data_IF_122476554822
#
_entry.id   IF_122476554822
#
_cell.length_a   1.000
_cell.length_b   1.000
_cell.length_c   1.000
_cell.angle_alpha   90.00
_cell.angle_beta   90.00
_cell.angle_gamma   90.00
#
_symmetry.space_group_name_H-M   'P 1'
#
loop_
_entity.id
_entity.type
_entity.pdbx_description
1 polymer ?
#
# COMPACT_ATOMS: atom_id res chain seq x y z
N UNK A 1 -10.81 15.76 -0.36
CA UNK A 1 -10.46 15.09 -1.42
C UNK A 1 -11.44 14.16 -2.03
N UNK A 2 -11.09 13.69 -2.83
CA UNK A 2 -12.18 12.37 -3.69
C UNK A 2 -11.15 11.30 -3.97
N UNK A 3 -11.50 10.55 -3.24
CA UNK A 3 -9.61 9.21 -3.34
C UNK A 3 -10.72 8.00 -3.84
N UNK A 4 -10.21 7.33 -4.77
CA UNK A 4 -10.32 5.91 -5.43
C UNK A 4 -9.25 5.38 -4.91
N UNK A 5 -9.35 3.81 -4.45
CA UNK A 5 -8.58 2.98 -3.43
C UNK A 5 -9.33 1.63 -4.78
N UNK A 6 -8.48 1.31 -5.27
CA UNK A 6 -8.67 -0.24 -5.83
C UNK A 6 -7.66 -1.44 -5.41
N UNK A 7 -8.23 -2.20 -4.82
CA UNK A 7 -7.44 -3.53 -3.81
C UNK A 7 -7.99 -4.58 -4.91
N UNK A 8 -6.80 -5.45 -5.60
CA UNK A 8 -6.94 -6.55 -5.98
C UNK A 8 -7.01 -7.52 -4.90
N UNK A 9 -7.76 -8.43 -4.96
CA UNK A 9 -8.12 -9.95 -3.77
C UNK A 9 -7.73 -10.94 -4.51
N UNK A 10 -7.12 -11.98 -4.56
CA UNK A 10 -7.11 -13.47 -4.87
C UNK A 10 -7.19 -14.21 -3.58
N UNK A 11 -8.03 -15.21 -3.35
CA UNK A 11 -7.67 -16.63 -2.64
C UNK A 11 -8.52 -17.53 -3.29
N UNK A 12 -7.76 -18.73 -3.38
CA UNK A 12 -8.40 -20.10 -3.80
C UNK A 12 -6.92 -21.08 -2.82
N UNK A 13 -7.49 -22.07 -2.11
CA UNK A 13 -6.76 -22.75 -1.41
C UNK A 13 -6.54 -23.86 -2.46
N UNK A 14 -5.07 -23.84 -2.48
CA UNK A 14 -4.25 -24.99 -3.37
C UNK A 14 -3.88 -26.51 -2.54
N UNK A 15 -3.78 -27.49 -2.86
CA UNK A 15 -2.79 -28.62 -2.77
C UNK A 15 -1.68 -28.14 -2.04
N UNK A 16 -0.96 -28.57 -0.99
CA UNK A 16 0.21 -27.73 -0.55
C UNK A 16 1.11 -28.22 -1.23
N UNK A 17 1.36 -29.46 -1.54
CA UNK A 17 2.47 -29.41 -3.15
C UNK A 17 2.28 -28.65 -4.59
N UNK A 18 1.34 -27.85 -4.91
CA UNK A 18 0.90 -27.07 -5.76
C UNK A 18 1.17 -25.38 -5.71
N UNK A 19 0.68 -25.40 -4.20
CA UNK A 19 0.60 -23.92 -3.40
C UNK A 19 1.96 -23.24 -3.64
N UNK A 20 1.79 -22.21 -4.57
CA UNK A 20 3.10 -21.30 -4.77
C UNK A 20 2.88 -20.06 -3.80
N UNK A 21 1.66 -19.26 -3.70
CA UNK A 21 1.90 -18.39 -3.39
C UNK A 21 1.04 -18.48 -1.93
N UNK A 22 1.10 -17.14 -1.04
CA UNK A 22 0.06 -17.03 0.09
C UNK A 22 -1.23 -17.42 0.12
N UNK A 23 -1.63 -16.21 -1.22
CA UNK A 23 -3.35 -16.82 -1.42
C UNK A 23 -3.39 -17.56 -1.96
N UNK A 24 -2.70 -18.92 -1.97
CA UNK A 24 -3.51 -20.53 -2.72
C UNK A 24 -3.09 -21.08 -1.07
N UNK A 25 -2.67 -20.60 0.01
CA UNK A 25 -2.66 -21.88 0.99
C UNK A 25 -3.52 -21.58 2.02
N UNK A 26 -4.17 -22.78 2.39
CA UNK A 26 -5.19 -22.84 3.23
C UNK A 26 -4.89 -22.28 4.70
N UNK A 27 -4.18 -22.69 4.85
CA UNK A 27 -3.66 -21.90 6.49
C UNK A 27 -3.44 -20.70 6.77
N UNK A 28 -3.01 -19.69 5.82
CA UNK A 28 -2.89 -18.46 5.44
C UNK A 28 -4.64 -17.56 4.88
N UNK A 29 -5.72 -18.47 5.00
CA UNK A 29 -6.99 -17.77 4.85
C UNK A 29 -7.42 -17.07 5.88
N UNK A 30 -7.54 -17.22 7.38
CA UNK A 30 -7.39 -16.37 8.29
C UNK A 30 -6.53 -14.91 8.35
N UNK A 31 -5.67 -14.98 7.80
CA UNK A 31 -4.55 -14.07 7.78
C UNK A 31 -5.21 -13.42 6.91
N UNK A 32 -5.57 -13.65 5.77
CA UNK A 32 -5.69 -12.34 4.48
C UNK A 32 -7.21 -11.93 4.89
N UNK A 33 -8.31 -12.97 5.68
CA UNK A 33 -9.28 -12.10 6.21
C UNK A 33 -8.83 -11.12 6.76
N UNK A 34 -7.77 -11.36 8.03
CA UNK A 34 -7.53 -10.37 8.59
C UNK A 34 -7.15 -8.93 7.59
N UNK A 35 -6.05 -9.38 6.96
CA UNK A 35 -5.52 -7.85 6.53
C UNK A 35 -6.24 -7.33 5.85
N UNK A 36 -7.32 -8.16 4.50
CA UNK A 36 -8.30 -6.97 4.03
C UNK A 36 -9.33 -6.63 5.14
N UNK A 37 -9.51 -7.11 5.90
CA UNK A 37 -10.61 -5.87 6.41
C UNK A 37 -10.07 -5.01 7.63
N UNK A 38 -8.63 -5.54 7.81
CA UNK A 38 -7.76 -4.19 8.37
C UNK A 38 -7.66 -3.37 7.71
N UNK A 39 -7.51 -3.51 5.87
CA UNK A 39 -6.95 -2.96 4.85
C UNK A 39 -8.29 -1.46 4.42
N UNK A 40 -9.37 -2.35 4.80
CA UNK A 40 -10.30 -1.58 4.21
C UNK A 40 -10.99 -0.75 5.48
N UNK A 41 -10.75 -1.69 6.54
CA UNK A 41 -10.83 -0.66 7.74
C UNK A 41 -11.05 0.48 8.44
N UNK A 42 -9.47 0.62 7.89
CA UNK A 42 -8.45 1.57 8.54
C UNK A 42 -8.98 3.04 7.44
N UNK A 43 -8.95 2.23 6.19
CA UNK A 43 -9.30 3.76 5.51
C UNK A 43 -10.57 4.49 5.45
N UNK A 44 -11.72 4.18 6.49
CA UNK A 44 -12.70 4.27 6.27
C UNK A 44 -12.74 5.02 8.21
N UNK A 45 -11.92 4.49 8.99
CA UNK A 45 -11.58 4.93 10.29
C UNK A 45 -10.99 6.09 10.21
N UNK A 46 -10.40 5.92 9.32
CA UNK A 46 -9.20 6.88 8.84
C UNK A 46 -9.48 8.67 8.55
N UNK A 47 -10.09 8.14 7.19
CA UNK A 47 -10.84 9.28 6.36
C UNK A 47 -12.11 9.19 6.35
N UNK A 48 -13.07 8.22 6.61
CA UNK A 48 -14.26 8.48 6.71
C UNK A 48 -14.99 9.60 7.67
N UNK A 49 -15.89 10.24 7.35
CA UNK A 49 -16.50 11.25 8.02
C UNK A 49 -17.80 11.46 9.12
N UNK A 50 -17.94 10.24 8.94
CA UNK A 50 -18.35 9.65 10.04
C UNK A 50 -18.04 9.24 11.83
N UNK A 51 -17.40 10.10 12.05
CA UNK A 51 -17.13 10.51 13.53
C UNK A 51 -18.35 11.12 14.77
N UNK A 52 -18.06 10.56 15.66
CA UNK A 52 -19.33 10.65 16.98
C UNK A 52 -18.53 11.07 18.09
N UNK A 53 -19.40 11.68 18.72
CA UNK A 53 -19.03 11.68 20.28
C UNK A 53 -20.13 11.47 21.18
N UNK A 54 -19.95 10.60 21.83
CA UNK A 54 -20.67 10.34 23.05
C UNK A 54 -21.07 11.38 24.26
N UNK A 55 -22.47 12.38 24.09
CA UNK A 55 -22.33 13.24 24.91
C UNK A 55 -23.13 12.16 26.33
N UNK A 56 -22.54 11.94 27.30
CA UNK A 56 -23.06 10.29 28.23
C UNK A 56 -23.96 11.49 29.25
N UNK A 57 -24.28 12.65 29.22
CA UNK A 57 -25.44 13.48 29.97
C UNK A 57 -26.35 13.34 29.19
N UNK A 58 -26.43 13.91 28.52
CA UNK A 58 -28.16 13.93 26.92
C UNK A 58 -28.35 12.20 26.91
N UNK A 59 -27.27 11.23 26.55
CA UNK A 59 -27.50 10.30 25.89
C UNK A 59 -27.78 10.53 24.78
N UNK A 60 -26.85 11.37 24.62
CA UNK A 60 -27.11 11.29 22.60
C UNK A 60 -25.88 11.41 21.64
N UNK A 61 -25.18 10.83 20.58
CA UNK A 61 -23.99 11.18 19.78
C UNK A 61 -24.30 12.49 19.09
N UNK A 62 -23.39 12.80 18.75
CA UNK A 62 -23.29 14.35 18.25
C UNK A 62 -22.18 13.93 17.48
N UNK A 63 -22.52 14.89 15.68
CA UNK A 63 -21.15 14.51 14.73
C UNK A 63 -20.06 15.49 15.62
N UNK A 64 -18.71 14.75 15.30
CA UNK A 64 -17.67 15.10 15.74
C UNK A 64 -16.93 15.30 14.20
N UNK A 65 -16.07 16.58 13.93
CA UNK A 65 -15.73 17.21 12.79
C UNK A 65 -14.62 16.25 12.65
N UNK A 66 -14.01 15.57 11.32
CA UNK A 66 -12.74 15.13 11.08
C UNK A 66 -12.35 15.72 9.93
N UNK A 67 -11.20 16.93 10.76
CA UNK A 67 -10.33 17.19 10.09
C UNK A 67 -9.34 16.50 8.58
N UNK A 68 -8.79 14.59 8.69
CA UNK A 68 -8.02 14.37 7.50
C UNK A 68 -9.81 13.73 6.82
N UNK A 69 -10.94 14.00 7.00
CA UNK A 69 -11.96 13.84 6.61
C UNK A 69 -11.92 13.53 4.58
N UNK A 70 -12.26 12.80 4.00
CA UNK A 70 -12.09 12.59 2.57
C UNK A 70 -13.25 12.01 2.14
N UNK A 71 -13.85 11.95 0.78
CA UNK A 71 -14.62 10.84 0.16
C UNK A 71 -13.60 9.89 0.10
N UNK A 72 -13.65 8.83 0.48
CA UNK A 72 -13.21 8.07 0.09
C UNK A 72 -14.01 6.58 -0.40
N UNK A 73 -13.77 6.07 -2.24
CA UNK A 73 -14.25 5.33 -2.71
C UNK A 73 -13.13 3.92 -2.44
N UNK A 74 -13.85 2.39 -1.91
CA UNK A 74 -12.88 1.28 -2.20
C UNK A 74 -13.84 -0.03 -2.68
N UNK A 75 -12.83 -0.17 -4.30
CA UNK A 75 -12.91 -1.21 -4.79
C UNK A 75 -12.45 -2.23 -5.00
N UNK A 76 -12.70 -3.45 -4.70
CA UNK A 76 -11.85 -5.15 -4.42
C UNK A 76 -12.35 -5.65 -5.41
N UNK A 77 -10.89 -5.74 -6.26
CA UNK A 77 -11.02 -6.26 -8.01
C UNK A 77 -10.70 -8.15 -7.58
N UNK A 78 -11.34 -8.82 -8.08
CA UNK A 78 -11.79 -10.67 -7.54
C UNK A 78 -11.74 -11.27 -8.75
N UNK A 79 -11.49 -12.35 -8.76
CA UNK A 79 -11.92 -13.29 -9.79
C UNK A 79 -12.99 -14.17 -9.23
N UNK A 80 -13.90 -14.28 -9.59
CA UNK A 80 -15.31 -14.77 -9.72
C UNK A 80 -15.09 -16.51 -9.18
N UNK A 81 -15.62 -15.99 -7.57
CA UNK A 81 -15.69 -17.25 -7.11
C UNK A 81 -14.33 -17.44 -6.35
N UNK A 82 -13.75 -16.83 -6.29
CA UNK A 82 -12.05 -17.06 -5.75
C UNK A 82 -11.52 -15.86 -4.73
N UNK A 83 -11.83 -15.73 -4.30
CA UNK A 83 -11.91 -14.59 -2.71
C UNK A 83 -12.54 -15.05 -1.60
N UNK A 84 -12.49 -13.89 -0.57
CA UNK A 84 -12.68 -13.88 0.97
C UNK A 84 -13.83 -12.89 1.36
N UNK A 85 -14.34 -12.11 0.24
CA UNK A 85 -15.18 -10.70 0.56
C UNK A 85 -16.53 -11.29 1.65
N UNK A 86 -16.89 -12.43 1.24
CA UNK A 86 -18.15 -13.09 2.14
C UNK A 86 -17.29 -13.27 4.03
N UNK A 87 -16.32 -13.45 4.12
CA UNK A 87 -15.84 -14.10 5.16
C UNK A 87 -15.24 -12.72 6.34
N UNK A 88 -14.99 -11.63 5.38
CA UNK A 88 -14.21 -10.54 6.23
C UNK A 88 -14.99 -9.69 7.47
N UNK A 89 -16.11 -9.65 7.35
CA UNK A 89 -16.68 -9.29 8.31
C UNK A 89 -17.26 -7.44 8.15
N UNK A 90 -16.83 -6.92 6.95
CA UNK A 90 -16.72 -5.63 7.00
C UNK A 90 -18.11 -5.55 6.28
N UNK A 91 -19.34 -4.62 6.24
CA UNK A 91 -20.31 -3.97 6.15
C UNK A 91 -20.21 -3.49 4.46
N UNK A 92 -20.70 -4.46 3.52
CA UNK A 92 -20.81 -4.48 2.29
C UNK A 92 -20.73 -2.95 1.48
N UNK A 93 -21.47 -2.00 2.26
CA UNK A 93 -21.29 -0.60 1.73
C UNK A 93 -20.08 0.08 2.11
N UNK A 94 -19.12 -0.19 2.54
CA UNK A 94 -17.98 0.30 2.80
C UNK A 94 -16.73 -0.24 1.47
N UNK A 95 -17.50 -0.50 0.80
CA UNK A 95 -16.81 -1.40 -0.95
C UNK A 95 -17.35 -1.65 -1.92
N UNK A 96 -16.94 -1.84 -3.13
CA UNK A 96 -17.35 -1.99 -4.28
C UNK A 96 -17.06 -3.19 -4.63
N UNK A 97 -17.14 -4.69 -5.11
CA UNK A 97 -17.18 -5.82 -5.08
C UNK A 97 -16.88 -5.57 -7.00
N UNK A 98 -15.56 -5.67 -7.42
CA UNK A 98 -16.11 -5.97 -8.88
C UNK A 98 -14.88 -7.22 -9.54
N UNK A 99 -15.97 -8.19 -9.42
CA UNK A 99 -15.44 -9.45 -10.62
C UNK A 99 -14.94 -9.27 -11.72
N UNK A 100 -13.85 -9.76 -12.22
CA UNK A 100 -13.48 -9.71 -13.44
C UNK A 100 -13.10 -11.20 -13.80
N UNK A 101 -13.49 -11.37 -14.47
CA UNK A 101 -12.48 -13.29 -15.83
C UNK A 101 -11.05 -12.57 -16.07
N UNK A 102 -10.36 -13.27 -15.08
CA UNK A 102 -8.65 -12.75 -15.43
C UNK A 102 -8.32 -14.53 -15.06
N UNK A 103 -6.76 -14.28 -15.56
CA UNK A 103 -5.83 -14.99 -14.77
C UNK A 103 -5.15 -14.61 -13.59
N UNK A 104 -5.92 -15.39 -12.57
CA UNK A 104 -5.63 -14.59 -10.67
C UNK A 104 -4.25 -13.50 -10.86
N UNK A 105 -2.79 -14.05 -11.51
CA UNK A 105 -1.49 -13.56 -11.73
C UNK A 105 -1.77 -12.31 -12.63
N UNK A 106 -2.53 -12.37 -13.18
CA UNK A 106 -3.02 -10.51 -13.91
C UNK A 106 -3.67 -9.76 -13.26
N UNK A 107 -4.42 -10.07 -12.36
CA UNK A 107 -5.42 -9.58 -11.75
C UNK A 107 -5.16 -8.00 -11.12
N UNK A 108 -3.42 -7.49 -10.55
CA UNK A 108 -3.29 -6.27 -10.65
C UNK A 108 -2.79 -5.35 -11.64
N UNK A 109 -2.92 -6.02 -13.09
CA UNK A 109 -3.06 -5.32 -14.31
C UNK A 109 -4.27 -4.75 -14.71
N UNK A 110 -5.46 -5.67 -14.45
CA UNK A 110 -6.82 -5.67 -14.23
C UNK A 110 -7.56 -4.53 -13.61
N UNK A 111 -6.76 -4.30 -12.30
CA UNK A 111 -7.12 -3.50 -11.37
C UNK A 111 -6.56 -2.12 -11.65
N UNK A 112 -5.52 -2.04 -12.51
CA UNK A 112 -5.23 -0.43 -13.18
C UNK A 112 -6.53 -0.39 -14.38
N UNK A 113 -6.95 -0.85 -15.34
CA UNK A 113 -7.99 -0.84 -15.64
C UNK A 113 -9.05 -0.48 -15.32
N UNK A 114 -9.59 -0.70 -13.97
CA UNK A 114 -10.26 -0.40 -13.09
C UNK A 114 -10.24 1.31 -12.87
N UNK A 115 -8.77 1.45 -12.03
CA UNK A 115 -8.86 2.56 -12.01
C UNK A 115 -8.60 3.54 -13.17
N UNK A 116 -8.01 3.17 -14.50
CA UNK A 116 -8.76 4.26 -15.66
C UNK A 116 -9.60 4.47 -16.23
N UNK A 117 -10.73 3.65 -16.10
CA UNK A 117 -12.22 4.08 -16.30
C UNK A 117 -12.77 4.71 -15.46
N UNK A 118 -12.44 5.27 -14.14
CA UNK A 118 -12.75 6.51 -13.43
C UNK A 118 -11.95 7.50 -13.50
N UNK A 119 -10.71 7.81 -14.40
CA UNK A 119 -10.24 8.53 -14.87
C UNK A 119 -11.37 10.45 -14.93
N UNK A 120 -10.29 11.32 -14.66
CA UNK A 120 -11.46 12.45 -13.94
C UNK A 120 -12.60 12.83 -13.16
N UNK A 121 -12.45 11.73 -12.17
CA UNK A 121 -13.69 11.64 -11.18
C UNK A 121 -13.31 11.95 -9.78
N UNK A 122 -11.86 11.92 -9.44
CA UNK A 122 -10.62 11.86 -8.05
C UNK A 122 -9.81 12.50 -8.06
N UNK A 123 -9.86 12.96 -6.95
CA UNK A 123 -8.01 13.72 -6.78
C UNK A 123 -7.09 13.04 -6.55
N UNK A 124 -7.24 11.47 -5.97
CA UNK A 124 -6.23 10.72 -5.97
C UNK A 124 -6.86 9.51 -6.05
N UNK A 125 -5.54 8.64 -6.95
CA UNK A 125 -6.33 7.24 -7.05
C UNK A 125 -5.35 6.59 -6.65
N UNK A 126 -5.52 5.35 -6.07
CA UNK A 126 -4.42 4.33 -5.17
C UNK A 126 -4.87 3.09 -5.93
N UNK A 127 -3.50 2.34 -5.91
CA UNK A 127 -3.17 1.05 -6.07
C UNK A 127 -2.95 0.19 -4.69
N UNK A 128 -3.52 -0.81 -3.99
CA UNK A 128 -3.16 -1.19 -3.16
C UNK A 128 -3.53 -2.49 -2.79
N UNK A 129 -2.35 -3.49 -2.52
CA UNK A 129 -2.38 -4.98 -1.96
C UNK A 129 -3.09 -5.15 -1.25
N UNK A 130 -3.91 -6.37 -0.86
CA UNK A 130 -5.14 -6.58 0.07
C UNK A 130 -4.48 -7.03 1.76
N UNK A 131 -3.15 -6.65 1.78
CA UNK A 131 -2.50 -6.74 3.04
C UNK A 131 -1.60 -5.53 3.49
N UNK A 132 -1.85 -4.11 2.72
CA UNK A 132 -1.18 -3.09 2.89
C UNK A 132 -2.41 -2.59 3.62
N UNK A 133 -1.56 -1.96 5.39
CA UNK A 133 -2.11 -0.95 6.16
C UNK A 133 -1.97 0.37 5.86
N UNK A 134 -2.73 1.49 5.74
CA UNK A 134 -2.28 2.73 6.37
C UNK A 134 -2.58 3.56 7.46
N UNK A 135 -1.75 3.46 8.41
CA UNK A 135 -1.95 4.52 9.47
C UNK A 135 -2.14 5.54 9.95
N UNK A 136 -1.67 6.45 9.08
CA UNK A 136 -1.59 8.00 9.02
C UNK A 136 -2.68 8.52 8.67
N UNK A 137 -3.57 9.28 9.27
CA UNK A 137 -4.40 9.98 9.25
C UNK A 137 -4.64 11.37 8.25
N UNK A 138 -2.84 11.97 8.05
CA UNK A 138 -2.18 12.97 7.54
C UNK A 138 -1.89 12.57 5.79
N UNK A 139 -1.69 10.80 5.50
CA UNK A 139 -1.26 10.43 4.72
C UNK A 139 -1.15 11.27 3.57
N UNK A 140 -2.52 11.41 2.93
CA UNK A 140 -2.70 12.20 1.53
C UNK A 140 -2.50 13.46 1.40
N UNK A 141 -2.52 14.17 2.89
CA UNK A 141 -2.21 15.59 2.92
C UNK A 141 -0.48 15.51 2.84
N UNK A 142 0.26 14.52 3.03
CA UNK A 142 1.22 14.64 3.02
C UNK A 142 1.94 14.67 1.45
N UNK A 143 1.23 13.99 0.82
CA UNK A 143 1.29 13.19 -0.70
C UNK A 143 1.17 14.49 -1.58
N UNK A 144 0.24 15.36 -1.20
CA UNK A 144 -0.46 16.57 -1.79
C UNK A 144 0.61 17.83 -1.13
N UNK A 145 1.43 17.72 -0.40
CA UNK A 145 2.10 18.69 0.49
C UNK A 145 3.20 18.43 -0.19
N UNK A 146 3.95 16.80 -0.60
CA UNK A 146 5.06 16.49 -1.16
C UNK A 146 5.28 17.46 -3.15
N UNK A 147 4.09 17.05 -3.45
CA UNK A 147 3.45 17.28 -5.19
C UNK A 147 3.60 18.75 -5.37
N UNK A 148 3.20 19.26 -4.18
CA UNK A 148 2.74 20.97 -4.45
C UNK A 148 4.20 21.81 -4.28
N UNK A 149 5.49 20.86 -3.62
CA UNK A 149 6.18 21.69 -2.97
C UNK A 149 7.98 20.80 -4.01
N UNK A 150 7.42 19.96 -4.77
CA UNK A 150 8.19 19.21 -5.72
C UNK A 150 8.29 19.36 -7.55
N UNK A 151 6.80 19.95 -7.76
CA UNK A 151 6.09 19.41 -9.38
C UNK A 151 7.02 20.64 -10.12
N UNK A 152 7.72 21.96 -9.27
CA UNK A 152 8.10 22.59 -9.87
C UNK A 152 9.64 22.64 -10.66
N UNK A 153 10.38 21.70 -9.98
CA UNK A 153 11.87 21.07 -10.25
C UNK A 153 11.68 19.71 -10.57
N UNK A 154 11.02 19.12 -10.40
CA UNK A 154 10.41 17.78 -11.20
C UNK A 154 9.31 17.11 -11.45
N UNK A 155 8.56 17.67 -12.68
CA UNK A 155 7.28 17.14 -13.24
C UNK A 155 6.70 16.15 -12.94
N UNK A 156 7.89 15.18 -13.40
CA UNK A 156 7.47 13.54 -13.06
C UNK A 156 7.78 12.88 -11.64
N UNK A 157 7.88 13.78 -10.66
CA UNK A 157 8.31 13.43 -9.20
C UNK A 157 7.05 12.75 -8.91
N UNK A 158 7.37 11.65 -7.82
CA UNK A 158 5.99 10.66 -7.16
C UNK A 158 6.72 10.67 -5.78
N UNK A 159 6.32 10.73 -5.13
CA UNK A 159 6.42 10.10 -3.55
C UNK A 159 5.79 8.68 -3.25
N UNK A 160 6.74 7.52 -3.07
CA UNK A 160 6.08 6.83 -2.76
C UNK A 160 6.56 6.41 -1.50
N UNK A 161 5.02 5.08 -0.36
CA UNK A 161 5.37 5.09 0.95
C UNK A 161 6.94 4.20 1.21
N UNK A 162 7.27 4.15 2.39
CA UNK A 162 7.96 3.19 3.09
C UNK A 162 7.58 2.44 3.63
N UNK A 163 7.55 0.93 3.13
CA UNK A 163 7.17 -0.54 3.51
C UNK A 163 7.80 -0.41 4.76
N UNK A 164 6.78 -1.09 5.71
CA UNK A 164 7.40 -1.74 6.85
C UNK A 164 6.36 -2.56 7.68
N UNK A 165 7.20 -3.78 8.35
CA UNK A 165 6.48 -4.64 8.80
C UNK A 165 6.73 -4.83 10.74
N UNK A 166 5.70 -4.83 11.16
CA UNK A 166 6.14 -4.80 12.66
C UNK A 166 6.06 -6.19 13.60
N UNK A 167 5.91 -6.35 14.80
CA UNK A 167 6.20 -7.40 15.94
C UNK A 167 4.31 -7.69 15.68
N UNK A 168 3.61 -6.44 15.72
CA UNK A 168 2.18 -7.08 15.39
C UNK A 168 1.91 -7.69 14.64
N UNK A 169 2.12 -7.86 13.67
CA UNK A 169 1.74 -9.07 12.39
C UNK A 169 2.25 -10.74 12.98
N UNK A 170 2.82 -11.01 14.07
CA UNK A 170 3.22 -12.09 14.00
C UNK A 170 3.10 -12.58 15.38
N UNK A 171 3.54 -13.80 16.09
CA UNK A 171 3.02 -14.46 16.87
C UNK A 171 4.68 -14.74 17.58
N UNK A 172 5.80 -14.20 16.70
CA UNK A 172 6.98 -14.20 16.80
C UNK A 172 7.86 -12.80 17.50
N UNK A 173 8.02 -12.70 19.08
CA UNK A 173 8.64 -11.60 19.58
C UNK A 173 10.50 -12.15 19.29
N UNK A 174 11.38 -11.51 18.15
CA UNK A 174 12.56 -11.76 17.98
C UNK A 174 12.91 -11.05 19.24
N UNK A 175 13.10 -9.73 19.71
CA UNK A 175 13.27 -9.43 20.48
C UNK A 175 12.91 -7.95 21.65
N UNK A 176 13.49 -7.40 22.33
CA UNK A 176 12.74 -6.89 23.11
C UNK A 176 12.99 -5.25 22.39
N UNK A 177 13.91 -4.97 21.33
CA UNK A 177 14.48 -4.15 20.80
C UNK A 177 14.12 -3.80 19.19
N UNK A 178 14.13 -4.23 18.56
CA UNK A 178 13.44 -4.74 16.84
C UNK A 178 11.28 -4.72 16.92
N UNK A 179 11.09 -3.04 16.92
CA UNK A 179 9.37 -3.43 16.60
C UNK A 179 9.23 -3.05 15.39
N UNK A 180 10.11 -2.43 14.46
CA UNK A 180 9.71 -2.60 12.56
C UNK A 180 11.11 -2.88 11.34
N UNK A 181 10.41 -3.54 10.74
CA UNK A 181 11.41 -3.74 9.41
C UNK A 181 11.00 -3.13 8.39
N UNK A 182 12.07 -2.56 7.51
CA UNK A 182 11.81 -1.93 6.53
C UNK A 182 12.57 -3.09 5.35
N UNK A 183 11.75 -3.86 4.22
CA UNK A 183 11.82 -4.61 3.57
C UNK A 183 12.83 -3.75 2.31
N UNK A 184 12.23 -3.29 2.03
CA UNK A 184 12.72 -2.51 0.76
C UNK A 184 13.86 -1.53 0.89
N UNK A 185 14.26 -1.33 2.11
CA UNK A 185 15.47 -0.61 2.61
C UNK A 185 16.33 -0.03 1.48
N UNK A 186 17.08 -1.14 1.12
CA UNK A 186 18.18 -1.78 0.76
C UNK A 186 17.98 -2.73 -0.76
N UNK A 187 17.17 -2.41 -1.68
CA UNK A 187 17.00 -3.57 -2.30
C UNK A 187 18.20 -3.46 -3.83
N UNK A 188 18.65 -2.62 -3.90
CA UNK A 188 20.31 -2.41 -4.70
C UNK A 188 21.22 -1.48 -4.15
N UNK A 189 22.67 -2.56 -4.90
CA UNK A 189 23.39 -2.03 -5.03
C UNK A 189 23.88 -0.82 -6.00
N UNK A 190 22.94 -0.32 -6.13
CA UNK A 190 22.96 1.26 -7.41
C UNK A 190 23.17 2.00 -6.55
N UNK A 191 23.62 3.26 -7.33
CA UNK A 191 24.04 4.65 -6.58
C UNK A 191 23.27 5.11 -6.30
N UNK A 192 23.09 5.56 -4.93
CA UNK A 192 22.09 6.61 -4.81
C UNK A 192 21.33 7.48 -5.67
N UNK A 193 20.34 8.02 -5.79
CA UNK A 193 19.86 8.93 -7.20
C UNK A 193 20.17 10.57 -6.42
N UNK A 194 21.24 11.08 -7.15
CA UNK A 194 21.89 12.45 -6.74
C UNK A 194 20.75 13.82 -6.63
N UNK A 195 19.42 13.18 -6.56
CA UNK A 195 18.26 14.59 -6.43
C UNK A 195 17.61 13.95 -5.30
N UNK A 196 18.13 15.14 -4.18
CA UNK A 196 17.71 15.28 -2.49
C UNK A 196 16.82 16.29 -2.36
N UNK A 197 15.79 16.00 -2.57
CA UNK A 197 14.65 17.08 -1.84
C UNK A 197 14.74 17.35 -0.49
N UNK A 198 14.60 18.91 -0.02
CA UNK A 198 14.37 18.85 1.42
C UNK A 198 13.10 19.93 1.93
N UNK A 199 12.55 19.83 2.06
CA UNK A 199 10.79 20.39 2.65
C UNK A 199 10.92 20.80 4.00
N UNK A 200 10.49 21.68 4.42
CA UNK A 200 10.30 22.00 5.87
C UNK A 200 8.97 21.49 5.89
N UNK A 201 8.84 21.08 7.42
CA UNK A 201 7.84 19.98 7.60
C UNK A 201 7.74 20.14 9.38
N UNK A 202 6.44 20.71 9.98
CA UNK A 202 6.32 20.80 11.85
C UNK A 202 8.09 21.67 12.54
N UNK A 203 8.27 22.45 11.20
CA UNK A 203 8.95 22.96 12.24
C UNK A 203 10.77 22.39 12.24
N UNK A 204 10.60 21.49 11.10
CA UNK A 204 11.97 20.29 11.09
C UNK A 204 12.42 20.27 8.96
N UNK A 205 12.90 19.68 8.97
CA UNK A 205 13.27 19.00 7.64
C UNK A 205 13.30 17.41 7.43
N UNK A 206 12.29 17.78 6.34
CA UNK A 206 12.12 16.42 5.80
C UNK A 206 13.18 16.15 4.64
N UNK A 207 13.65 15.06 3.91
CA UNK A 207 14.43 14.72 2.89
C UNK A 207 13.90 13.91 2.33
N UNK A 208 13.87 13.81 1.17
CA UNK A 208 13.68 12.83 0.07
C UNK A 208 14.67 12.70 -0.93
N UNK A 209 14.83 11.23 -1.08
CA UNK A 209 16.08 10.82 -2.53
C UNK A 209 14.91 9.89 -3.50
N UNK A 210 15.93 9.79 -4.32
CA UNK A 210 15.39 8.70 -5.82
C UNK A 210 15.05 7.29 -5.28
N UNK A 211 14.34 7.13 -4.90
CA UNK A 211 13.94 5.28 -4.31
C UNK A 211 15.15 4.66 -5.24
N UNK A 212 15.40 3.44 -4.40
CA UNK A 212 16.54 2.36 -5.24
C UNK A 212 15.56 1.31 -5.87
N UNK A 213 14.52 1.05 -4.43
CA UNK A 213 13.60 0.07 -4.53
C UNK A 213 12.09 1.04 -4.47
N UNK A 214 11.52 0.97 -6.08
CA UNK A 214 10.65 1.47 -6.08
C UNK A 214 9.31 0.93 -5.95
N UNK A 215 9.51 0.13 -4.98
CA UNK A 215 8.28 -1.35 -4.34
C UNK A 215 7.75 -1.20 -3.11
N UNK A 216 6.99 -0.75 -2.83
CA UNK A 216 5.89 -0.58 -1.35
C UNK A 216 4.55 -1.40 -1.65
N UNK A 217 4.44 -2.74 -2.27
CA UNK A 217 2.98 -2.82 -2.49
C UNK A 217 1.99 -1.99 -2.84
N UNK A 218 1.77 -1.18 -3.04
CA UNK A 218 0.69 0.22 -3.23
C UNK A 218 1.33 1.48 -4.31
N UNK A 219 0.82 1.96 -4.73
CA UNK A 219 0.83 3.37 -5.09
C UNK A 219 -0.05 4.58 -5.06
N UNK A 220 0.39 5.43 -4.86
CA UNK A 220 -1.35 6.46 -5.00
C UNK A 220 -0.64 7.90 -5.76
N UNK A 221 -1.55 8.23 -7.28
CA UNK A 221 -1.11 9.23 -7.88
C UNK A 221 -2.39 10.39 -7.40
N UNK A 222 -2.20 11.69 -8.47
CA UNK A 222 -3.18 12.44 -8.12
C UNK A 222 -3.70 12.55 -9.34
N UNK A 223 -4.74 12.92 -10.10
CA UNK A 223 -5.24 13.17 -11.44
C UNK A 223 -4.21 13.62 -12.63
N UNK A 224 -3.40 14.62 -12.41
CA UNK A 224 -2.35 14.72 -13.65
C UNK A 224 -1.48 13.40 -13.15
N UNK A 225 -1.00 13.17 -12.16
CA UNK A 225 0.02 11.90 -12.34
C UNK A 225 -0.60 10.63 -13.13
N UNK A 226 -2.02 10.51 -12.97
CA UNK A 226 -2.74 9.31 -13.24
C UNK A 226 -2.44 9.56 -15.01
N UNK A 227 -2.64 10.40 -15.44
CA UNK A 227 -2.53 11.13 -16.94
C UNK A 227 -1.32 11.10 -17.40
N UNK A 228 -0.47 10.96 -16.75
CA UNK A 228 1.45 10.80 -16.96
C UNK A 228 1.23 8.81 -16.86
N UNK A 229 0.75 8.32 -15.69
CA UNK A 229 0.79 6.70 -15.67
C UNK A 229 -0.04 5.91 -16.36
N UNK A 230 -0.92 6.84 -17.06
CA UNK A 230 -1.78 6.21 -18.17
C UNK A 230 -0.77 5.58 -19.65
N UNK A 231 0.00 6.61 -20.03
CA UNK A 231 0.86 6.15 -20.59
C UNK A 231 2.22 5.19 -20.50
N UNK A 232 2.11 4.97 -19.46
CA UNK A 232 3.40 3.64 -19.38
C UNK A 232 2.74 2.35 -19.93
N UNK A 233 3.90 2.03 -20.81
CA UNK A 233 3.73 0.75 -21.38
C UNK A 233 2.95 -0.52 -20.64
N UNK A 234 3.30 -0.74 -19.08
CA UNK A 234 2.52 -1.47 -18.50
C UNK A 234 1.60 -1.13 -17.72
N UNK A 235 1.15 -0.17 -18.08
CA UNK A 235 -0.20 0.45 -16.96
C UNK A 235 -1.90 -0.60 -17.50
N UNK A 236 -1.98 -0.97 -17.07
CA UNK A 236 -3.15 -2.26 -17.35
C UNK A 236 -2.76 -3.36 -18.62
N UNK A 237 -1.50 -2.91 -18.60
CA UNK A 237 -0.93 -4.27 -19.78
C UNK A 237 0.20 -4.82 -19.10
N UNK A 238 0.09 -6.48 -19.53
CA UNK A 238 1.18 -7.66 -19.54
C UNK A 238 2.14 -7.46 -20.31
N UNK A 239 2.18 -6.81 -21.04
CA UNK A 239 3.08 -6.80 -22.31
C UNK A 239 4.70 -6.68 -21.58
N UNK A 240 5.41 -7.43 -22.01
CA UNK A 240 7.21 -7.86 -21.69
C UNK A 240 7.59 -7.84 -20.11
N UNK A 241 6.56 -8.44 -19.14
CA UNK A 241 6.65 -8.41 -17.95
C UNK A 241 7.57 -9.91 -17.88
N UNK A 242 8.14 -9.96 -16.62
CA UNK A 242 8.40 -11.09 -16.13
C UNK A 242 7.45 -11.94 -15.18
N UNK A 243 7.15 -13.14 -16.11
CA UNK A 243 6.43 -13.99 -15.55
C UNK A 243 6.32 -14.44 -14.43
N UNK A 244 7.43 -14.35 -13.61
CA UNK A 244 7.77 -15.02 -12.65
C UNK A 244 7.68 -14.20 -11.18
N UNK A 245 7.58 -12.79 -11.72
CA UNK A 245 7.35 -11.71 -10.68
C UNK A 245 6.00 -10.95 -11.11
N UNK A 246 5.10 -11.31 -11.54
CA UNK A 246 4.21 -10.58 -12.04
C UNK A 246 2.84 -9.72 -10.61
N UNK A 247 3.24 -10.38 -9.92
CA UNK A 247 2.60 -9.75 -8.72
C UNK A 247 2.80 -8.19 -8.11
N UNK A 248 4.53 -8.28 -7.99
CA UNK A 248 4.93 -7.48 -7.17
C UNK A 248 5.44 -6.49 -8.83
N UNK A 249 5.25 -6.82 -9.39
CA UNK A 249 5.46 -6.04 -10.86
C UNK A 249 4.16 -4.91 -11.12
N UNK A 250 2.80 -5.12 -10.95
CA UNK A 250 1.72 -4.55 -11.40
C UNK A 250 2.00 -3.24 -10.31
N UNK A 251 2.24 -3.77 -9.24
CA UNK A 251 2.50 -2.32 -8.07
C UNK A 251 3.74 -1.76 -8.36
N UNK A 252 4.73 -1.84 -9.41
CA UNK A 252 6.43 -1.11 -9.42
C UNK A 252 6.28 -0.54 -10.44
N UNK A 253 6.25 -1.80 -11.62
CA UNK A 253 6.71 -1.23 -12.87
C UNK A 253 6.16 -0.21 -13.87
N UNK A 254 4.76 0.06 -13.95
CA UNK A 254 4.62 1.46 -14.48
C UNK A 254 4.79 2.51 -13.56
N UNK A 255 4.55 2.54 -12.40
CA UNK A 255 5.19 3.74 -11.62
C UNK A 255 7.13 4.18 -12.02
N UNK A 256 7.50 3.17 -11.90
CA UNK A 256 8.98 3.88 -12.42
C UNK A 256 9.30 4.38 -13.83
N UNK A 257 8.49 3.47 -14.66
CA UNK A 257 8.18 3.89 -15.81
C UNK A 257 7.74 4.93 -16.35
N UNK A 258 6.62 5.47 -15.73
CA UNK A 258 6.39 7.05 -15.56
C UNK A 258 6.93 8.00 -14.87
N UNK A 259 7.54 7.39 -13.74
CA UNK A 259 8.04 8.73 -12.82
C UNK A 259 9.38 8.71 -12.67
N UNK A 260 9.76 10.07 -11.94
CA UNK A 260 10.86 9.92 -10.71
C UNK A 260 10.28 9.75 -9.36
N UNK A 261 10.59 8.59 -8.92
CA UNK A 261 10.13 7.77 -7.86
C UNK A 261 10.96 8.27 -6.58
N UNK A 262 10.25 8.87 -5.66
CA UNK A 262 11.17 9.45 -4.46
C UNK A 262 10.40 9.01 -3.18
N UNK A 263 11.43 8.11 -2.26
CA UNK A 263 11.31 7.67 -0.92
C UNK A 263 11.57 8.79 0.15
N UNK A 264 11.05 9.32 1.31
CA UNK A 264 11.68 9.96 2.70
C UNK A 264 12.98 9.03 3.21
N UNK A 265 14.09 9.59 3.36
CA UNK A 265 15.72 9.10 3.85
C UNK A 265 15.66 8.54 5.05
N UNK A 266 16.54 7.79 5.00
CA UNK A 266 16.52 6.76 6.43
C UNK A 266 16.07 7.48 7.52
N UNK A 267 16.82 8.17 8.35
CA UNK A 267 16.36 8.98 9.24
C UNK A 267 14.82 9.38 9.47
N UNK A 268 14.06 9.94 8.01
CA UNK A 268 13.29 10.51 8.12
C UNK A 268 11.66 9.04 7.29
N UNK A 269 12.27 8.00 7.56
CA UNK A 269 11.05 7.08 6.98
C UNK A 269 9.72 6.84 7.25
N UNK A 270 9.63 7.27 8.21
CA UNK A 270 8.16 7.48 9.36
C UNK A 270 7.35 8.70 8.70
N UNK A 271 7.67 9.55 7.43
CA UNK A 271 7.07 10.70 6.98
C UNK A 271 6.23 10.03 6.54
N UNK A 272 6.05 9.21 5.69
CA UNK A 272 4.92 8.31 4.83
C UNK A 272 5.51 7.28 4.60
N UNK A 273 4.72 6.19 4.95
CA UNK A 273 4.97 4.64 5.27
C UNK A 273 3.42 4.08 5.57
N UNK A 274 3.56 2.72 5.19
CA UNK A 274 2.37 1.75 4.84
C UNK A 274 3.11 0.44 5.79
N UNK A 275 2.47 0.56 6.30
CA UNK A 275 2.59 -1.20 7.01
C UNK A 275 2.14 -2.86 5.75
N UNK A 276 2.63 -3.33 5.90
CA UNK A 276 2.69 -4.89 5.30
C UNK A 276 1.80 -5.54 6.81
N UNK A 277 0.97 -6.02 6.73
CA UNK A 277 -0.03 -6.47 7.91
C UNK A 277 0.45 -8.12 8.32
N UNK A 278 1.30 -8.31 7.05
CA UNK A 278 1.88 -9.75 7.13
C UNK A 278 3.11 -9.40 7.72
N UNK A 279 3.45 -10.88 8.56
CA UNK A 279 5.18 -10.13 8.98
C UNK A 279 6.17 -11.24 8.42
N UNK A 280 6.33 -11.28 6.84
CA UNK A 280 7.13 -12.03 6.04
C UNK A 280 8.18 -11.97 6.25
N UNK A 281 8.66 -10.77 6.25
CA UNK A 281 10.12 -10.44 6.73
C UNK A 281 10.32 -10.30 7.88
N UNK A 282 9.78 -9.72 8.95
CA UNK A 282 9.97 -9.79 10.22
C UNK A 282 9.99 -11.42 10.95
N UNK A 283 9.13 -12.66 10.55
CA UNK A 283 9.85 -13.74 10.63
C UNK A 283 10.99 -14.75 10.47
N UNK A 284 11.51 -13.84 9.45
CA UNK A 284 12.58 -14.20 9.07
C UNK A 284 14.14 -13.20 9.20
N UNK A 285 13.79 -12.68 10.84
CA UNK A 285 14.82 -11.91 10.99
C UNK A 285 15.27 -13.49 12.47
N UNK A 286 16.58 -13.54 12.68
CA UNK A 286 17.46 -13.96 13.89
C UNK A 286 18.23 -12.68 14.06
N UNK A 287 18.01 -12.73 15.77
CA UNK A 287 18.71 -11.74 15.97
C UNK A 287 19.76 -12.70 17.66
N UNK A 288 21.44 -12.67 16.62
CA UNK A 288 22.53 -13.12 17.76
C UNK A 288 23.00 -12.58 18.69
N UNK A 289 23.76 -13.15 19.11
CA UNK A 289 23.60 -12.82 20.68
C UNK A 289 24.46 -11.57 21.08
N UNK A 290 25.47 -10.96 19.99
CA UNK A 290 25.91 -9.74 19.92
C UNK A 290 25.05 -8.68 19.43
N UNK A 291 23.67 -8.89 19.31
CA UNK A 291 22.85 -8.15 19.08
C UNK A 291 23.07 -8.08 17.54
N UNK A 292 23.34 -8.53 16.74
CA UNK A 292 23.15 -8.19 15.22
C UNK A 292 22.27 -9.17 14.65
N UNK A 293 21.72 -8.22 13.59
CA UNK A 293 20.71 -8.94 13.05
C UNK A 293 20.35 -9.40 11.82
N UNK A 294 20.35 -10.97 11.50
CA UNK A 294 20.57 -11.51 10.48
C UNK A 294 19.41 -12.01 9.35
N UNK A 295 19.53 -12.51 8.60
CA UNK A 295 18.32 -12.57 7.72
C UNK A 295 18.71 -14.36 7.25
N UNK A 296 17.44 -14.81 7.68
CA UNK A 296 17.10 -16.42 7.53
C UNK A 296 16.43 -16.83 6.41
N UNK A 297 17.01 -16.25 5.21
CA UNK A 297 15.78 -16.14 4.32
C UNK A 297 16.36 -18.01 3.52
N UNK A 298 15.76 -19.33 3.82
CA UNK A 298 15.99 -20.21 2.69
C UNK A 298 16.49 -19.50 1.71
N UNK A 299 17.48 -19.94 0.96
CA UNK A 299 17.86 -19.74 -0.68
C UNK A 299 16.78 -20.84 -1.59
#
# INVERSE_FOLDING_TARGET
>A
MKILICIPHFFEAAPADKARYRSERAEKCQEKIRGLAKCIGILHLLFGRAHVGANHRQRIFEEVPNECAHSVDVKVVTVPGKHLLGKIGIPSRLYEHVPINTNPRYLGFETHKVILSHAGQYDYYGYLEDDIVIHDPHFFRKLDYFNRNVSDTDSKALLQPNRFESFLGTDNVHSDWVYKVYPDYTYSDGPVGDVIHNLDYLGGKVQFERARAPHSGCFFVSEAQLATLEKAPNFGSTTGINEEMVLDEAATIPIYQAFNVYKSIQRDMNFLQVEHAVATFFDQMEIEADGSVIWNRPR
#
